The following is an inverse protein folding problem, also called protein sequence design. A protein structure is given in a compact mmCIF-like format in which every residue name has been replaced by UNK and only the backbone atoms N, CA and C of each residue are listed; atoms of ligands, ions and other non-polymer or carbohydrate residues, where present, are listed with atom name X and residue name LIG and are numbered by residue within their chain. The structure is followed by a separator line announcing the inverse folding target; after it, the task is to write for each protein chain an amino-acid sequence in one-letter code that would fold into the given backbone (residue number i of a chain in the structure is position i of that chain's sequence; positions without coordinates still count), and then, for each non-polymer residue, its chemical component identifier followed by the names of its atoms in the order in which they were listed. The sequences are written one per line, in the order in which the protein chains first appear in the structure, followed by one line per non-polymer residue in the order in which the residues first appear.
data_IF_232417411586
#
_entry.id   IF_232417411586
#
_cell.length_a   1.000
_cell.length_b   1.000
_cell.length_c   1.000
_cell.angle_alpha   90.00
_cell.angle_beta   90.00
_cell.angle_gamma   90.00
#
_symmetry.space_group_name_H-M   'P 1'
#
loop_
_entity.id
_entity.type
_entity.pdbx_description
1 polymer ?
#
# COMPACT_ATOMS: atom_id res chain seq x y z
N UNK A 1 1.59 -16.17 -19.94
CA UNK A 1 1.00 -15.82 -18.74
C UNK A 1 0.62 -14.46 -18.82
N UNK A 2 -1.33 -14.87 -17.95
CA UNK A 2 -2.00 -13.52 -18.30
C UNK A 2 -1.18 -12.23 -17.08
N UNK A 3 -1.56 -11.41 -16.50
CA UNK A 3 -1.33 -10.15 -15.88
C UNK A 3 -1.49 -10.97 -13.92
N UNK A 4 -2.30 -11.15 -13.94
CA UNK A 4 -3.04 -12.08 -12.45
C UNK A 4 -2.01 -13.13 -12.42
N UNK A 5 -1.51 -14.21 -12.92
CA UNK A 5 -0.85 -15.06 -13.28
C UNK A 5 1.00 -14.15 -13.09
N UNK A 6 1.15 -13.60 -13.24
CA UNK A 6 2.59 -12.88 -13.53
C UNK A 6 2.58 -11.94 -12.10
N UNK A 7 1.81 -11.60 -11.84
CA UNK A 7 1.95 -10.43 -10.86
C UNK A 7 2.33 -11.77 -9.51
N UNK A 8 1.63 -12.28 -9.34
CA UNK A 8 1.74 -13.57 -8.22
C UNK A 8 2.80 -14.65 -8.35
N UNK A 9 3.01 -15.12 -9.88
CA UNK A 9 4.63 -15.81 -9.82
C UNK A 9 5.69 -14.70 -8.94
N UNK A 10 5.81 -13.03 -9.78
CA UNK A 10 6.74 -12.85 -9.22
C UNK A 10 6.93 -11.94 -7.49
N UNK A 11 5.40 -11.87 -6.91
CA UNK A 11 5.10 -11.86 -5.47
C UNK A 11 5.81 -12.96 -5.32
N UNK A 12 5.67 -14.49 -5.64
CA UNK A 12 6.24 -15.82 -5.02
C UNK A 12 7.54 -15.96 -5.75
N UNK A 13 8.10 -15.60 -6.24
CA UNK A 13 9.88 -15.58 -6.75
C UNK A 13 9.40 -17.34 -7.47
N UNK A 14 8.51 -17.38 -8.36
CA UNK A 14 8.77 -18.11 -9.52
C UNK A 14 8.40 -17.17 -10.89
N UNK A 15 8.94 -18.10 -11.78
CA UNK A 15 9.42 -17.54 -13.51
C UNK A 15 8.10 -17.02 -13.83
N UNK A 16 8.81 -15.92 -14.23
CA UNK A 16 7.63 -15.12 -15.35
C UNK A 16 8.35 -14.62 -16.62
N UNK A 17 7.24 -14.74 -17.75
CA UNK A 17 7.19 -13.94 -18.86
C UNK A 17 7.86 -12.77 -19.32
N UNK A 18 7.67 -11.86 -18.31
CA UNK A 18 8.33 -10.46 -18.12
C UNK A 18 8.13 -9.85 -17.12
N UNK A 19 8.53 -9.03 -16.89
CA UNK A 19 8.09 -8.22 -15.48
C UNK A 19 6.95 -7.09 -14.87
N UNK A 20 6.44 -7.72 -14.15
CA UNK A 20 4.79 -7.26 -13.95
C UNK A 20 5.28 -5.26 -13.73
N UNK A 21 4.17 -5.08 -14.70
CA UNK A 21 4.26 -2.98 -14.60
C UNK A 21 2.62 -2.95 -13.62
N UNK A 22 2.76 -2.02 -13.15
CA UNK A 22 2.34 -0.79 -12.35
C UNK A 22 2.20 0.16 -11.86
N UNK A 23 1.51 1.13 -12.04
CA UNK A 23 2.02 2.46 -11.58
C UNK A 23 0.26 3.42 -11.16
N UNK A 24 1.16 4.36 -9.88
CA UNK A 24 -0.34 4.70 -9.55
C UNK A 24 -0.47 5.95 -10.36
N UNK A 25 -1.06 6.29 -10.73
CA UNK A 25 -1.05 7.14 -12.11
C UNK A 25 -1.98 8.11 -11.77
N UNK A 26 -3.16 7.84 -11.62
CA UNK A 26 -4.28 8.36 -11.11
C UNK A 26 -4.41 9.46 -9.90
N UNK A 27 -5.52 10.29 -9.60
CA UNK A 27 -5.30 11.02 -8.39
C UNK A 27 -5.11 12.73 -8.86
N UNK A 28 -3.53 13.04 -8.78
CA UNK A 28 -3.32 14.58 -9.07
C UNK A 28 -3.65 14.32 -10.87
N UNK A 29 -3.09 13.44 -11.25
CA UNK A 29 -3.52 13.97 -13.14
C UNK A 29 -3.73 13.06 -13.39
N UNK A 30 -5.56 12.77 -12.67
CA UNK A 30 -6.44 12.37 -13.76
C UNK A 30 -6.77 13.01 -14.33
N UNK A 31 -7.25 14.44 -14.29
CA UNK A 31 -8.37 15.03 -15.46
C UNK A 31 -7.41 15.51 -16.75
N UNK A 32 -5.71 15.67 -16.46
CA UNK A 32 -4.63 15.30 -17.33
C UNK A 32 -4.67 13.83 -18.40
N UNK A 33 -4.46 12.98 -17.59
CA UNK A 33 -4.94 11.96 -18.48
C UNK A 33 -5.97 11.09 -19.12
N UNK A 34 -7.14 12.72 -18.83
CA UNK A 34 -8.20 12.01 -19.23
C UNK A 34 -8.24 12.75 -20.34
N UNK A 35 -8.10 14.39 -20.38
CA UNK A 35 -8.01 14.89 -21.62
C UNK A 35 -7.23 14.23 -22.90
N UNK A 36 -6.10 13.98 -22.52
CA UNK A 36 -5.24 13.44 -23.65
C UNK A 36 -5.77 12.00 -24.17
N UNK A 37 -5.74 11.03 -23.47
CA UNK A 37 -6.21 9.35 -23.91
C UNK A 37 -6.99 8.98 -23.50
N UNK A 38 -8.32 10.17 -22.98
CA UNK A 38 -9.71 9.84 -22.88
C UNK A 38 -9.69 9.18 -21.64
N UNK A 39 -9.38 8.55 -21.14
CA UNK A 39 -9.25 7.90 -20.13
C UNK A 39 -7.86 7.44 -19.06
N UNK A 40 -7.77 7.65 -17.60
CA UNK A 40 -6.61 6.92 -16.85
C UNK A 40 -6.78 5.25 -17.45
N UNK A 41 -7.83 4.55 -17.92
CA UNK A 41 -7.71 3.15 -18.19
C UNK A 41 -7.25 2.78 -19.34
N UNK A 42 -7.20 4.06 -20.48
CA UNK A 42 -6.80 3.86 -21.51
C UNK A 42 -5.04 4.04 -21.53
N UNK A 43 -4.96 5.04 -20.93
CA UNK A 43 -3.36 5.16 -20.24
C UNK A 43 -3.06 3.80 -19.50
N UNK A 44 -3.39 2.78 -18.70
CA UNK A 44 -3.22 1.62 -17.83
C UNK A 44 -3.34 0.36 -19.21
N UNK A 45 -4.15 0.58 -20.23
CA UNK A 45 -4.06 -0.83 -21.00
C UNK A 45 -3.16 -0.50 -22.04
N UNK A 46 -2.77 0.76 -22.28
CA UNK A 46 -1.60 1.16 -23.10
C UNK A 46 -0.58 0.38 -22.73
N UNK A 47 -0.30 0.74 -21.56
CA UNK A 47 1.29 0.22 -20.77
C UNK A 47 1.03 -1.31 -20.37
N UNK A 48 -0.11 -2.11 -20.20
CA UNK A 48 -0.27 -3.29 -20.13
C UNK A 48 -0.28 -3.42 -18.40
N UNK A 49 -0.92 -2.36 -17.92
CA UNK A 49 -1.09 -2.59 -15.95
C UNK A 49 -1.21 -3.54 -15.99
N UNK A 50 -0.46 -4.87 -14.69
CA UNK A 50 -0.82 -6.21 -14.53
C UNK A 50 -2.03 -6.04 -13.23
N UNK A 51 -1.41 -4.72 -12.29
CA UNK A 51 -2.01 -4.85 -11.30
C UNK A 51 -3.11 -3.58 -11.03
N UNK A 52 -3.80 -4.08 -10.12
CA UNK A 52 -4.94 -2.90 -9.93
C UNK A 52 -5.10 -2.60 -8.57
N UNK A 53 -4.90 -1.10 -7.92
CA UNK A 53 -4.97 -0.98 -6.19
C UNK A 53 -6.41 -0.57 -6.25
N UNK A 54 -7.01 -1.07 -5.51
CA UNK A 54 -8.86 -1.01 -5.65
C UNK A 54 -9.38 -0.62 -4.09
N UNK A 55 -9.91 0.72 -4.10
CA UNK A 55 -10.24 1.47 -2.46
C UNK A 55 -11.89 0.90 -2.65
N UNK A 56 -12.50 1.14 -1.59
CA UNK A 56 -14.05 1.40 -1.15
C UNK A 56 -14.04 0.29 -0.31
N UNK A 57 -15.27 0.23 0.09
CA UNK A 57 -15.86 -0.49 1.31
C UNK A 57 -16.49 0.13 2.81
N UNK A 58 -16.56 -0.09 3.66
CA UNK A 58 -17.21 0.52 4.52
C UNK A 58 -15.85 1.48 5.31
N UNK A 59 -16.07 2.59 5.60
CA UNK A 59 -14.66 3.22 6.91
C UNK A 59 -15.35 2.30 8.17
N UNK A 60 -13.74 2.36 8.85
CA UNK A 60 -13.26 0.98 9.87
C UNK A 60 -14.06 1.80 10.98
N UNK A 61 -14.66 3.28 10.92
CA UNK A 61 -15.54 3.96 12.01
C UNK A 61 -16.61 4.87 11.58
N UNK A 62 -17.34 5.01 12.44
CA UNK A 62 -18.57 5.66 12.15
C UNK A 62 -17.83 7.57 12.19
N UNK A 63 -17.62 8.02 11.44
CA UNK A 63 -17.65 9.11 11.19
C UNK A 63 -17.97 10.95 12.19
N UNK A 64 -19.71 10.24 12.32
CA UNK A 64 -20.53 11.19 12.65
C UNK A 64 -20.54 10.99 14.34
N UNK A 65 -20.02 9.70 14.65
CA UNK A 65 -20.07 9.83 16.36
C UNK A 65 -18.71 10.18 16.54
N UNK A 66 -17.38 10.16 15.71
CA UNK A 66 -16.11 11.02 15.54
C UNK A 66 -15.96 12.20 15.96
N UNK A 67 -17.23 13.12 14.99
CA UNK A 67 -17.29 14.28 14.76
C UNK A 67 -18.11 14.31 16.62
N UNK A 68 -19.15 13.89 16.71
CA UNK A 68 -19.97 14.27 17.97
C UNK A 68 -18.75 14.27 19.09
N UNK A 69 -17.85 13.22 19.32
CA UNK A 69 -17.20 13.18 20.24
C UNK A 69 -15.70 14.18 20.22
N UNK A 70 -15.05 14.61 19.12
CA UNK A 70 -14.26 15.83 18.97
C UNK A 70 -14.95 16.94 19.41
N UNK A 71 -16.35 17.00 18.87
CA UNK A 71 -16.68 18.76 19.80
C UNK A 71 -17.28 18.57 21.08
N UNK A 72 -17.44 17.31 21.45
CA UNK A 72 -18.02 16.86 23.03
C UNK A 72 -16.46 17.15 24.10
N UNK A 73 -15.28 17.24 23.25
CA UNK A 73 -14.20 17.25 24.22
C UNK A 73 -13.37 18.10 23.50
N UNK A 74 -12.47 18.72 24.74
CA UNK A 74 -11.20 19.43 24.13
C UNK A 74 -10.31 18.51 23.47
N UNK A 75 -9.90 17.78 23.69
CA UNK A 75 -8.65 16.70 23.22
C UNK A 75 -9.72 15.34 23.01
N UNK A 76 -9.23 14.57 22.15
CA UNK A 76 -9.59 13.58 21.98
C UNK A 76 -8.62 12.07 22.42
N UNK A 77 -8.63 11.40 23.39
CA UNK A 77 -8.21 10.42 24.02
C UNK A 77 -8.80 9.12 23.66
N UNK A 78 -7.59 8.15 23.61
CA UNK A 78 -7.99 6.39 23.44
C UNK A 78 -8.99 5.98 24.23
N UNK A 79 -8.89 6.59 26.06
CA UNK A 79 -10.13 5.91 26.73
C UNK A 79 -11.31 6.35 26.34
N UNK A 80 -11.52 8.09 25.99
CA UNK A 80 -12.90 8.62 25.46
C UNK A 80 -13.52 7.56 24.09
N UNK A 81 -12.16 7.02 23.45
CA UNK A 81 -13.18 5.98 22.19
C UNK A 81 -12.90 4.88 22.59
N UNK A 82 -12.72 4.43 23.25
CA UNK A 82 -12.87 2.90 23.80
C UNK A 82 -14.21 3.01 24.84
N UNK A 83 -14.65 3.67 25.65
CA UNK A 83 -16.29 4.32 25.95
C UNK A 83 -17.69 3.76 24.95
N UNK A 84 -16.94 3.98 23.60
CA UNK A 84 -17.84 4.04 22.36
C UNK A 84 -18.04 2.75 21.38
N UNK A 85 -18.54 2.53 20.86
CA UNK A 85 -18.68 1.52 20.11
C UNK A 85 -18.33 2.43 18.67
N UNK A 86 -17.32 2.50 18.90
CA UNK A 86 -17.04 3.69 17.00
C UNK A 86 -16.78 2.74 15.37
N UNK A 87 -16.72 1.47 15.70
CA UNK A 87 -16.38 0.49 14.37
C UNK A 87 -17.42 0.50 14.30
N UNK A 88 -17.66 0.94 12.73
CA UNK A 88 -18.83 0.49 11.65
C UNK A 88 -19.00 -1.20 10.87
N UNK A 89 -19.96 -1.68 10.85
CA UNK A 89 -20.36 -3.08 10.60
C UNK A 89 -19.43 -3.02 9.53
N UNK A 90 -18.28 -3.75 9.08
CA UNK A 90 -17.86 -4.23 7.72
C UNK A 90 -18.56 -5.31 7.00
N UNK A 91 -19.76 -5.88 7.37
CA UNK A 91 -20.40 -7.21 6.85
C UNK A 91 -21.43 -6.45 5.42
N UNK A 92 -21.70 -5.43 5.26
CA UNK A 92 -22.92 -4.55 5.27
C UNK A 92 -22.78 -4.62 3.79
N UNK A 93 -23.21 -5.30 3.03
CA UNK A 93 -22.78 -5.20 1.25
C UNK A 93 -22.98 -3.97 0.84
N UNK A 94 -23.91 -3.23 1.15
CA UNK A 94 -24.57 -2.05 0.61
C UNK A 94 -23.09 -1.07 0.25
N UNK A 95 -22.29 -1.42 1.38
CA UNK A 95 -20.77 -0.11 1.54
C UNK A 95 -19.83 -0.83 -0.07
N UNK A 96 -20.48 -2.36 -0.23
CA UNK A 96 -19.38 -2.26 -1.33
C UNK A 96 -19.14 -2.27 -2.61
N UNK A 97 -20.62 -1.63 -2.56
CA UNK A 97 -21.15 -1.69 -4.26
C UNK A 97 -19.63 -0.99 -5.52
N UNK A 98 -19.33 0.01 -4.89
CA UNK A 98 -18.17 0.91 -5.46
C UNK A 98 -17.03 0.16 -5.44
N UNK A 99 -16.64 -0.55 -4.84
CA UNK A 99 -15.55 -1.97 -4.44
C UNK A 99 -15.99 -3.01 -5.55
N UNK A 100 -17.22 -3.82 -5.08
CA UNK A 100 -17.26 -4.52 -6.04
C UNK A 100 -16.95 -3.67 -7.54
N UNK A 101 -17.59 -2.78 -8.37
CA UNK A 101 -17.48 -2.48 -9.66
C UNK A 101 -16.51 -1.94 -9.86
N UNK A 102 -15.11 -1.83 -9.11
CA UNK A 102 -13.94 -1.35 -9.04
C UNK A 102 -13.31 -2.75 -9.52
N UNK A 103 -13.77 -3.83 -8.79
CA UNK A 103 -12.98 -4.98 -9.21
C UNK A 103 -13.46 -5.72 -10.16
N UNK A 104 -14.79 -5.94 -10.65
CA UNK A 104 -15.30 -6.74 -11.73
C UNK A 104 -14.87 -5.81 -13.16
N UNK A 105 -14.12 -4.26 -13.31
CA UNK A 105 -13.81 -3.41 -14.12
C UNK A 105 -12.43 -4.17 -14.29
N UNK A 106 -11.56 -4.04 -13.35
CA UNK A 106 -9.89 -4.84 -13.47
C UNK A 106 -9.99 -6.07 -14.01
N UNK A 107 -10.80 -6.91 -13.69
CA UNK A 107 -11.17 -8.68 -13.19
C UNK A 107 -11.17 -8.88 -15.03
N UNK A 108 -11.93 -8.19 -15.39
CA UNK A 108 -12.53 -8.07 -17.09
C UNK A 108 -11.02 -8.10 -17.75
N UNK A 109 -10.17 -7.11 -17.43
CA UNK A 109 -8.72 -6.46 -18.19
C UNK A 109 -8.19 -7.85 -17.75
N UNK A 110 -8.07 -9.02 -16.74
CA UNK A 110 -7.09 -10.03 -16.23
C UNK A 110 -5.90 -9.63 -15.42
N UNK A 111 -6.07 -8.48 -14.81
CA UNK A 111 -5.13 -7.15 -13.63
C UNK A 111 -5.68 -8.30 -12.89
N UNK A 112 -4.39 -8.19 -11.48
CA UNK A 112 -4.12 -9.05 -10.28
C UNK A 112 -4.41 -7.44 -9.69
N UNK A 113 -5.78 -7.72 -9.02
CA UNK A 113 -6.89 -6.96 -7.85
C UNK A 113 -6.13 -6.92 -6.35
N UNK A 114 -5.70 -5.87 -6.25
CA UNK A 114 -5.48 -5.62 -4.52
C UNK A 114 -6.59 -4.85 -3.82
N UNK A 115 -7.02 -4.91 -2.39
CA UNK A 115 -7.80 -4.20 -1.99
C UNK A 115 -7.52 -3.74 -1.13
N UNK A 116 -6.77 -2.45 -0.63
CA UNK A 116 -6.51 -1.50 0.37
C UNK A 116 -7.51 -1.50 1.76
N UNK A 117 -7.03 -2.05 2.76
CA UNK A 117 -7.10 -1.75 4.26
C UNK A 117 -6.98 -0.73 5.12
N UNK A 118 -7.22 0.39 6.12
CA UNK A 118 -6.27 1.37 6.75
C UNK A 118 -5.42 0.36 7.56
N UNK A 119 -4.35 0.62 7.76
CA UNK A 119 -3.62 0.43 9.12
C UNK A 119 -4.06 1.03 10.35
N UNK A 120 -3.10 0.70 11.43
CA UNK A 120 -3.27 0.70 12.81
C UNK A 120 -3.17 2.36 12.81
N UNK A 121 -1.38 2.67 13.24
CA UNK A 121 -1.10 3.56 13.50
C UNK A 121 -1.75 4.77 12.64
N UNK A 122 -1.42 4.93 11.21
CA UNK A 122 -2.26 5.83 10.30
C UNK A 122 -3.67 6.71 10.24
N UNK A 123 -4.50 4.90 10.57
CA UNK A 123 -5.79 5.05 10.32
C UNK A 123 -6.21 6.19 11.83
N UNK A 124 -5.94 5.80 12.68
CA UNK A 124 -6.20 7.02 13.85
C UNK A 124 -5.52 8.57 14.00
N UNK A 125 -4.41 8.32 13.00
CA UNK A 125 -3.91 10.03 12.50
C UNK A 125 -4.97 10.61 12.10
N UNK A 126 -6.49 10.57 11.27
CA UNK A 126 -7.18 11.06 11.00
C UNK A 126 -8.19 11.77 12.00
N UNK A 127 -8.00 11.12 13.40
CA UNK A 127 -8.75 10.94 14.79
C UNK A 127 -8.53 11.63 15.74
N UNK A 128 -6.64 11.56 15.76
CA UNK A 128 -6.05 12.23 16.82
C UNK A 128 -5.68 13.42 16.38
N UNK A 129 -4.97 13.29 14.98
CA UNK A 129 -3.91 14.09 14.56
C UNK A 129 -2.65 13.46 15.18
N UNK A 130 -2.08 13.66 14.25
CA UNK A 130 -0.27 12.93 13.56
C UNK A 130 0.25 13.22 15.79
N UNK A 131 0.88 14.63 15.78
CA UNK A 131 1.10 14.81 17.19
C UNK A 131 0.85 14.37 18.13
N UNK A 132 -0.80 14.27 18.48
CA UNK A 132 -1.40 13.46 19.69
C UNK A 132 -1.19 12.55 19.49
N UNK A 133 -1.13 11.58 18.16
CA UNK A 133 -1.13 10.09 18.51
C UNK A 133 0.31 9.73 18.74
N UNK A 134 1.08 10.23 18.63
CA UNK A 134 2.52 10.14 18.56
C UNK A 134 3.00 10.06 20.21
N UNK A 135 2.09 10.91 20.99
CA UNK A 135 1.92 11.44 22.55
C UNK A 135 1.33 10.35 22.90
N UNK A 136 0.33 9.98 22.70
CA UNK A 136 -0.50 8.73 22.91
C UNK A 136 -0.10 7.76 23.13
N UNK A 137 1.05 7.08 22.59
CA UNK A 137 1.59 5.90 21.97
C UNK A 137 2.37 5.84 23.20
N UNK A 138 2.80 6.34 23.75
CA UNK A 138 3.34 6.40 24.81
C UNK A 138 2.73 6.81 26.23
N UNK A 139 1.39 7.79 26.54
CA UNK A 139 0.94 8.24 27.58
C UNK A 139 -0.67 7.02 27.64
N UNK A 140 -1.34 6.39 26.67
CA UNK A 140 -2.27 5.75 26.50
C UNK A 140 -1.38 4.36 25.46
N UNK A 141 -1.06 3.16 26.02
CA UNK A 141 -0.72 2.09 25.44
C UNK A 141 -1.11 1.21 25.44
N UNK A 142 -1.91 1.22 26.40
CA UNK A 142 -3.07 -0.39 26.71
C UNK A 142 -4.21 -0.21 26.12
N UNK A 143 -4.58 1.60 26.06
CA UNK A 143 -6.00 1.64 25.35
C UNK A 143 -5.83 1.73 24.04
N UNK A 144 -4.79 1.92 23.27
CA UNK A 144 -4.52 2.17 21.78
C UNK A 144 -4.00 0.30 21.37
N UNK A 145 -3.57 0.05 21.94
CA UNK A 145 -3.78 -1.21 21.85
C UNK A 145 -5.11 -2.42 22.08
N UNK A 146 -6.18 -1.78 22.62
CA UNK A 146 -7.15 -2.57 22.58
C UNK A 146 -7.91 -2.34 21.48
N UNK A 147 -7.53 -0.67 21.06
CA UNK A 147 -8.25 -0.22 20.08
C UNK A 147 -7.97 -0.88 18.68
N UNK A 148 -6.19 -0.74 18.53
CA UNK A 148 -6.23 -1.44 17.48
C UNK A 148 -6.49 -2.69 17.45
N UNK A 149 -6.43 -4.07 18.84
CA UNK A 149 -7.02 -5.19 18.73
C UNK A 149 -8.33 -5.23 18.01
N UNK A 150 -9.37 -4.29 18.26
CA UNK A 150 -10.65 -4.33 17.97
C UNK A 150 -10.91 -3.48 16.60
N UNK A 151 -9.99 -2.97 15.88
CA UNK A 151 -9.74 -2.75 14.28
C UNK A 151 -9.34 -3.36 13.88
N UNK A 152 -8.28 -4.62 14.22
CA UNK A 152 -7.73 -5.93 13.54
C UNK A 152 -8.84 -7.03 13.34
N UNK A 153 -9.96 -7.29 14.40
CA UNK A 153 -11.31 -7.85 13.98
C UNK A 153 -12.12 -7.14 12.91
N UNK A 154 -12.24 -6.00 13.08
CA UNK A 154 -12.98 -5.34 11.63
C UNK A 154 -12.45 -5.53 10.67
N UNK A 155 -10.85 -5.53 10.43
CA UNK A 155 -9.96 -5.90 9.37
C UNK A 155 -10.22 -7.23 8.96
N UNK A 156 -9.92 -7.81 9.94
CA UNK A 156 -10.35 -9.48 9.17
C UNK A 156 -11.87 -9.59 8.63
N UNK A 157 -13.04 -9.46 9.36
CA UNK A 157 -14.18 -9.31 8.26
C UNK A 157 -13.99 -8.87 7.06
N UNK A 158 -14.05 -7.48 6.68
CA UNK A 158 -13.76 -6.78 5.84
C UNK A 158 -12.36 -7.36 4.98
N UNK A 159 -11.43 -7.97 5.17
CA UNK A 159 -10.74 -8.93 4.23
C UNK A 159 -11.63 -9.95 3.78
N UNK A 160 -11.66 -10.86 4.79
CA UNK A 160 -13.07 -11.71 4.35
C UNK A 160 -13.92 -11.44 3.26
N UNK A 161 -14.59 -10.41 3.48
CA UNK A 161 -15.54 -9.38 2.51
C UNK A 161 -14.89 -9.55 1.18
N UNK A 162 -13.86 -8.91 1.03
CA UNK A 162 -12.83 -8.22 -0.36
C UNK A 162 -12.81 -9.89 -0.73
N UNK A 163 -12.21 -10.99 -0.32
CA UNK A 163 -11.93 -11.84 -0.81
C UNK A 163 -13.13 -12.48 -1.70
N UNK A 164 -13.92 -12.63 -0.68
CA UNK A 164 -15.20 -13.12 -1.64
C UNK A 164 -15.56 -12.62 -3.01
N UNK A 165 -15.39 -11.30 -2.89
CA UNK A 165 -15.67 -10.54 -3.67
C UNK A 165 -14.70 -10.65 -5.22
N UNK A 166 -14.02 -11.37 -4.86
CA UNK A 166 -12.24 -11.76 -5.81
C UNK A 166 -11.61 -11.00 -5.94
N UNK A 167 -11.33 -9.91 -4.41
CA UNK A 167 -9.69 -9.54 -4.36
C UNK A 167 -8.78 -10.72 -4.33
N UNK A 168 -7.40 -10.62 -5.03
CA UNK A 168 -6.15 -11.35 -5.51
C UNK A 168 -5.37 -11.33 -3.45
N UNK A 169 -5.39 -10.00 -3.05
CA UNK A 169 -4.61 -9.56 -2.64
C UNK A 169 -5.45 -8.33 -1.32
N UNK A 170 -4.73 -8.72 -0.15
CA UNK A 170 -5.18 -7.28 1.05
C UNK A 170 -3.79 -6.62 0.94
N UNK A 171 -3.96 -5.59 0.83
CA UNK A 171 -3.29 -4.15 1.01
C UNK A 171 -3.11 -3.46 2.34
N UNK A 172 -2.70 -3.79 3.40
CA UNK A 172 -2.50 -2.69 4.74
C UNK A 172 -1.83 -1.56 4.52
N UNK A 173 -2.12 -0.39 4.14
CA UNK A 173 -1.34 1.09 4.81
C UNK A 173 -1.50 1.84 5.88
N UNK A 174 -0.12 1.98 6.45
CA UNK A 174 0.69 2.25 7.48
C UNK A 174 1.71 3.19 7.77
N UNK A 175 1.67 4.11 7.61
CA UNK A 175 3.13 5.08 7.29
C UNK A 175 3.58 5.02 8.98
N UNK A 176 4.54 4.40 9.02
CA UNK A 176 5.31 4.21 10.42
C UNK A 176 6.78 5.52 9.95
N UNK A 177 7.47 5.31 8.59
CA UNK A 177 8.39 5.82 8.44
C UNK A 177 8.73 7.43 7.93
N UNK A 178 9.92 7.72 8.95
CA UNK A 178 9.69 9.22 7.93
C UNK A 178 11.05 9.12 6.97
N UNK A 179 11.85 10.21 6.55
CA UNK A 179 12.56 10.34 5.48
C UNK A 179 14.09 9.98 6.09
N UNK A 180 14.21 9.49 7.27
CA UNK A 180 15.34 9.19 8.29
C UNK A 180 15.16 8.07 8.69
N UNK A 181 14.22 7.84 9.92
CA UNK A 181 13.81 6.86 10.56
C UNK A 181 12.74 6.72 11.15
N UNK A 182 12.15 5.64 11.17
CA UNK A 182 10.61 5.28 12.16
C UNK A 182 10.51 6.70 12.72
N UNK A 183 9.33 6.80 12.92
CA UNK A 183 8.36 8.30 13.64
C UNK A 183 8.31 8.04 14.94
N UNK A 184 7.94 6.71 15.54
CA UNK A 184 8.42 6.31 16.69
C UNK A 184 9.26 5.27 16.75
N UNK A 185 9.51 4.63 18.38
CA UNK A 185 10.39 4.06 18.98
C UNK A 185 9.41 2.18 18.62
N UNK A 186 10.71 1.67 17.74
CA UNK A 186 10.33 0.37 17.33
C UNK A 186 9.63 -0.98 18.38
N UNK A 187 10.23 -0.46 19.38
CA UNK A 187 9.63 -1.80 20.36
C UNK A 187 8.41 -1.24 20.86
N UNK A 188 7.54 0.07 20.72
CA UNK A 188 6.28 0.42 20.72
C UNK A 188 5.63 -0.46 20.05
N UNK A 189 5.99 -0.28 18.73
CA UNK A 189 5.56 -0.76 17.47
C UNK A 189 5.62 -2.53 17.66
N UNK A 190 6.83 -3.26 18.05
CA UNK A 190 6.65 -4.40 18.62
C UNK A 190 5.67 -4.83 19.55
N UNK A 191 5.56 -3.75 20.40
CA UNK A 191 4.32 -4.41 21.55
C UNK A 191 3.16 -4.37 21.25
N UNK A 192 2.23 -3.12 20.53
CA UNK A 192 1.29 -2.56 20.30
C UNK A 192 0.46 -2.65 18.66
N UNK A 193 1.64 -2.51 17.70
CA UNK A 193 1.22 -2.57 16.23
C UNK A 193 1.29 -4.31 16.09
N UNK A 194 2.38 -4.74 15.93
CA UNK A 194 3.02 -6.30 15.31
C UNK A 194 2.01 -7.49 15.60
N UNK A 195 1.13 -7.24 17.07
CA UNK A 195 0.81 -8.51 16.95
C UNK A 195 -0.55 -8.19 15.97
N UNK A 196 -1.26 -7.24 16.10
CA UNK A 196 -2.54 -7.09 15.33
C UNK A 196 -2.10 -7.42 13.63
N UNK A 197 -0.86 -6.57 13.56
CA UNK A 197 -0.90 -6.76 12.12
C UNK A 197 -0.81 -8.27 11.30
N UNK A 198 -0.14 -9.30 12.79
CA UNK A 198 -0.17 -10.53 12.72
C UNK A 198 -1.38 -11.58 12.67
N UNK A 199 -2.42 -10.98 13.36
CA UNK A 199 -3.87 -11.33 12.84
C UNK A 199 -4.18 -11.15 11.53
N UNK A 200 -3.81 -10.26 11.06
CA UNK A 200 -4.52 -10.04 9.89
C UNK A 200 -3.79 -10.86 8.44
N UNK A 201 -2.66 -10.84 9.06
CA UNK A 201 -1.62 -11.32 8.02
C UNK A 201 -1.93 -13.27 8.01
N UNK A 202 -2.18 -13.69 9.46
CA UNK A 202 -2.59 -15.00 9.23
C UNK A 202 -3.72 -15.43 8.76
N UNK A 203 -4.60 -14.02 8.99
CA UNK A 203 -6.11 -14.65 8.48
C UNK A 203 -5.96 -14.70 7.11
N UNK A 204 -5.18 -13.68 6.06
CA UNK A 204 -5.38 -13.24 4.83
C UNK A 204 -4.57 -14.65 4.22
N UNK A 205 -3.66 -15.24 4.86
CA UNK A 205 -2.88 -16.39 4.30
C UNK A 205 -4.20 -17.40 4.68
N UNK A 206 -4.76 -17.78 5.83
CA UNK A 206 -5.81 -18.91 6.32
C UNK A 206 -6.61 -19.28 4.85
N UNK A 207 -6.72 -18.08 4.13
CA UNK A 207 -8.00 -17.82 3.08
C UNK A 207 -7.12 -17.82 1.76
N UNK A 208 -5.83 -18.28 1.80
CA UNK A 208 -5.19 -18.81 0.35
C UNK A 208 -4.70 -17.66 -0.23
N UNK A 209 -5.39 -15.80 0.45
CA UNK A 209 -4.59 -14.52 -0.38
C UNK A 209 -3.54 -14.43 -0.07
N UNK A 210 -2.64 -13.39 -0.55
CA UNK A 210 -1.65 -12.95 -0.38
C UNK A 210 -2.23 -11.68 0.68
N UNK A 211 -1.14 -11.28 1.20
CA UNK A 211 -1.03 -10.11 2.41
C UNK A 211 0.05 -9.35 1.90
N UNK A 212 0.37 -8.12 1.63
CA UNK A 212 1.18 -6.84 1.12
C UNK A 212 1.02 -5.42 2.96
N UNK A 213 1.86 -5.06 3.05
CA UNK A 213 1.78 -3.71 3.22
C UNK A 213 2.35 -2.64 2.87
N UNK A 214 1.79 -1.21 2.91
CA UNK A 214 2.31 -0.06 2.79
C UNK A 214 2.65 0.81 3.67
N UNK A 215 4.07 1.21 3.69
CA UNK A 215 4.78 2.20 4.51
C UNK A 215 5.77 2.73 3.64
N UNK A 216 5.96 4.16 3.57
CA UNK A 216 6.08 5.15 3.33
C UNK A 216 7.67 5.55 4.36
N UNK A 217 8.78 6.26 3.49
CA UNK A 217 9.85 6.28 5.00
C UNK A 217 10.82 5.13 4.93
N UNK A 218 11.49 5.70 5.98
CA UNK A 218 12.64 4.51 6.83
C UNK A 218 11.45 3.45 7.71
N UNK A 219 11.73 2.09 7.44
CA UNK A 219 11.41 1.46 8.50
C UNK A 219 12.44 0.04 8.39
N UNK A 220 13.53 -0.03 8.27
CA UNK A 220 15.05 -0.47 8.29
C UNK A 220 14.58 -0.95 9.65
N UNK A 221 13.91 -0.77 10.99
CA UNK A 221 14.10 -1.00 12.54
C UNK A 221 13.12 -2.05 12.65
N UNK A 222 12.44 -1.85 11.68
CA UNK A 222 11.39 -3.63 11.86
C UNK A 222 10.81 -4.53 10.31
N UNK A 223 12.07 -4.21 9.61
CA UNK A 223 12.16 -5.15 8.56
C UNK A 223 12.49 -6.43 8.68
N UNK A 224 12.58 -6.74 9.68
CA UNK A 224 13.00 -8.24 9.91
C UNK A 224 11.67 -9.07 10.73
N UNK A 225 10.90 -7.82 11.84
CA UNK A 225 10.23 -8.45 12.41
C UNK A 225 9.28 -8.36 10.91
N UNK A 226 8.74 -7.96 9.58
CA UNK A 226 7.94 -8.20 8.84
C UNK A 226 7.84 -9.18 8.37
N UNK A 227 9.49 -9.90 7.69
CA UNK A 227 9.84 -10.69 7.03
C UNK A 227 9.76 -11.64 8.09
N UNK A 228 9.60 -12.10 9.23
CA UNK A 228 9.17 -13.02 10.17
C UNK A 228 7.25 -13.09 10.64
N UNK A 229 6.60 -11.55 10.37
CA UNK A 229 5.41 -11.99 10.12
C UNK A 229 5.02 -12.52 8.85
N UNK A 230 5.82 -12.98 7.69
CA UNK A 230 5.62 -13.07 6.95
C UNK A 230 4.62 -12.38 5.67
N UNK A 231 4.81 -11.42 5.66
CA UNK A 231 4.36 -10.33 4.41
C UNK A 231 4.43 -11.28 3.11
N UNK A 232 4.03 -10.98 2.27
CA UNK A 232 4.31 -11.11 0.67
C UNK A 232 5.34 -9.92 -0.37
N UNK A 233 4.44 -8.93 0.18
CA UNK A 233 4.97 -7.92 -0.61
C UNK A 233 5.20 -6.79 0.18
N UNK A 234 5.97 -5.86 0.16
CA UNK A 234 6.45 -4.56 0.56
C UNK A 234 6.24 -3.36 -0.31
N UNK A 235 5.34 -2.14 -0.07
CA UNK A 235 5.26 -0.94 -1.24
C UNK A 235 5.53 -0.16 -0.09
N UNK A 236 6.51 1.04 -0.63
CA UNK A 236 7.28 0.98 -1.27
C UNK A 236 8.81 0.64 -0.88
N UNK A 237 9.49 -0.03 -1.18
CA UNK A 237 11.17 -0.11 -0.74
C UNK A 237 11.23 1.46 -1.60
N UNK A 238 11.24 2.11 -0.09
CA UNK A 238 11.84 3.46 -0.48
C UNK A 238 13.59 3.78 -0.67
N UNK A 239 14.46 4.01 -1.70
CA UNK A 239 15.36 4.04 -1.34
C UNK A 239 16.02 5.30 -1.39
N UNK A 240 15.09 6.71 -1.71
CA UNK A 240 15.65 7.53 -0.98
C UNK A 240 15.47 7.84 0.54
N UNK A 241 14.38 7.25 1.27
CA UNK A 241 14.51 7.03 2.45
C UNK A 241 15.55 6.58 3.16
N UNK A 242 16.89 5.60 2.29
CA UNK A 242 18.07 5.15 2.70
C UNK A 242 17.52 3.64 2.95
N UNK A 243 16.28 2.90 2.77
CA UNK A 243 15.90 2.03 1.98
C UNK A 243 16.42 0.70 0.99
N UNK A 244 18.00 0.72 0.90
CA UNK A 244 18.74 0.58 -0.60
C UNK A 244 18.60 -0.67 -1.18
N UNK A 245 18.36 -0.72 -2.30
CA UNK A 245 18.05 -2.19 -3.07
C UNK A 245 19.00 -3.03 -2.59
N UNK A 246 20.61 -2.63 -2.50
CA UNK A 246 21.67 -4.11 -1.99
C UNK A 246 21.20 -4.50 -0.81
N UNK A 247 20.57 -3.68 0.48
CA UNK A 247 19.72 -4.35 1.74
C UNK A 247 18.70 -5.32 1.31
N UNK A 248 18.14 -4.93 0.63
CA UNK A 248 16.81 -5.84 0.04
C UNK A 248 17.24 -7.14 -0.67
N UNK A 249 18.24 -6.79 -1.71
CA UNK A 249 18.45 -8.12 -2.63
C UNK A 249 19.77 -9.01 -1.36
N UNK A 250 20.27 -8.61 -0.52
CA UNK A 250 20.92 -9.16 0.51
C UNK A 250 20.41 -9.97 1.36
N UNK A 251 19.29 -9.79 2.21
CA UNK A 251 18.80 -9.80 3.24
C UNK A 251 16.98 -10.32 3.14
N UNK A 252 16.52 -9.85 2.34
CA UNK A 252 15.42 -9.96 1.74
C UNK A 252 14.51 -10.50 0.86
N UNK A 253 14.89 -10.43 -0.19
CA UNK A 253 14.69 -10.97 -0.84
C UNK A 253 13.96 -12.33 -1.79
N UNK A 254 14.58 -13.13 -0.42
CA UNK A 254 13.83 -14.83 -0.30
C UNK A 254 12.57 -14.88 0.90
N UNK A 255 12.32 -13.60 1.38
CA UNK A 255 11.32 -13.75 2.27
C UNK A 255 9.94 -12.75 1.72
N UNK A 256 10.14 -11.39 1.08
CA UNK A 256 9.33 -11.20 0.59
C UNK A 256 9.32 -10.32 -0.59
N UNK A 257 8.32 -9.82 -1.84
CA UNK A 257 8.61 -9.49 -2.67
C UNK A 257 8.60 -7.80 -2.71
N UNK A 258 9.31 -6.52 -3.46
CA UNK A 258 8.84 -5.54 -3.35
C UNK A 258 8.34 -4.75 -4.25
N UNK A 259 7.16 -3.95 -4.44
CA UNK A 259 6.73 -3.27 -5.27
C UNK A 259 6.62 -1.25 -5.02
N UNK A 260 7.41 -1.16 -6.24
CA UNK A 260 8.39 0.75 -6.38
C UNK A 260 8.89 0.50 -7.34
N UNK A 261 10.27 1.28 -7.34
CA UNK A 261 11.37 1.66 -7.89
C UNK A 261 11.55 2.75 -8.98
N UNK A 262 10.40 3.46 -8.79
CA UNK A 262 9.93 4.46 -9.77
C UNK A 262 9.58 6.06 -8.92
N UNK A 263 10.75 6.76 -8.09
CA UNK A 263 10.49 7.08 -7.26
C UNK A 263 9.67 8.45 -7.52
N UNK A 264 8.15 8.52 -6.93
CA UNK A 264 7.92 10.49 -7.17
C UNK A 264 8.37 11.52 -6.55
N UNK A 265 9.30 11.10 -5.64
CA UNK A 265 9.93 12.20 -4.86
C UNK A 265 11.10 12.58 -5.40
N UNK A 266 11.91 11.90 -5.99
CA UNK A 266 13.15 12.30 -6.59
C UNK A 266 13.71 11.99 -8.08
N UNK A 267 12.87 11.63 -8.77
CA UNK A 267 12.97 11.32 -10.63
C UNK A 267 11.94 11.24 -10.88
N UNK A 268 10.43 10.69 -11.01
CA UNK A 268 9.94 11.04 -12.03
C UNK A 268 9.22 12.71 -12.03
N UNK A 269 9.56 13.26 -13.16
CA UNK A 269 8.70 14.82 -12.99
C UNK A 269 9.62 16.00 -12.38
N UNK A 270 10.95 14.97 -11.72
CA UNK A 270 12.01 16.09 -10.95
C UNK A 270 13.25 15.77 -12.19
N UNK A 271 13.56 14.58 -12.33
CA UNK A 271 15.07 14.92 -12.89
C UNK A 271 14.85 14.52 -14.53
N UNK A 272 15.89 14.86 -15.22
CA UNK A 272 15.64 15.59 -16.61
C UNK A 272 15.82 14.25 -16.84
N UNK A 273 15.29 14.12 -18.53
CA UNK A 273 15.11 12.50 -19.03
C UNK A 273 15.90 12.10 -19.26
N UNK A 274 17.18 12.41 -19.39
CA UNK A 274 18.44 12.08 -19.95
C UNK A 274 18.98 11.04 -18.29
N UNK A 275 18.39 12.05 -17.10
CA UNK A 275 19.09 11.02 -15.87
C UNK A 275 17.82 10.81 -15.64
N UNK A 276 16.55 10.47 -15.99
CA UNK A 276 14.98 9.77 -15.45
C UNK A 276 15.47 8.13 -15.94
N UNK A 277 16.51 8.28 -17.82
CA UNK A 277 16.59 7.43 -18.45
C UNK A 277 17.42 6.42 -17.26
N UNK A 278 18.42 6.73 -17.45
CA UNK A 278 19.95 6.40 -16.05
C UNK A 278 19.15 5.76 -15.38
N UNK A 279 18.51 6.70 -14.15
CA UNK A 279 17.94 6.24 -13.00
C UNK A 279 16.74 4.90 -12.92
N UNK A 280 16.22 4.98 -13.76
CA UNK A 280 15.15 3.72 -14.69
C UNK A 280 15.43 2.38 -14.98
N UNK A 281 17.08 2.43 -15.64
CA UNK A 281 17.74 1.89 -16.14
C UNK A 281 18.54 0.89 -15.30
N UNK A 282 19.32 1.77 -14.35
CA UNK A 282 20.12 1.31 -13.13
C UNK A 282 19.46 1.01 -12.04
N UNK A 283 17.78 1.00 -12.13
CA UNK A 283 16.70 0.56 -11.01
C UNK A 283 16.28 -1.27 -11.44
N UNK A 284 16.49 -1.71 -13.19
CA UNK A 284 15.67 -3.02 -13.73
C UNK A 284 17.14 -3.45 -13.77
N UNK A 285 18.40 -2.82 -13.76
CA UNK A 285 20.01 -3.14 -13.80
C UNK A 285 20.09 -4.17 -12.21
N UNK A 286 19.15 -3.50 -11.23
CA UNK A 286 19.04 -4.15 -9.88
C UNK A 286 17.98 -5.13 -9.95
N UNK A 287 16.95 -4.72 -10.02
CA UNK A 287 15.85 -5.53 -9.67
C UNK A 287 15.37 -6.47 -10.79
N UNK A 288 15.51 -6.70 -11.77
CA UNK A 288 15.21 -7.54 -13.36
C UNK A 288 14.86 -8.75 -12.67
N UNK A 289 13.97 -9.65 -12.95
CA UNK A 289 13.80 -10.99 -12.66
C UNK A 289 14.18 -11.31 -10.74
N UNK A 290 14.01 -10.54 -10.03
CA UNK A 290 13.71 -10.63 -8.54
C UNK A 290 12.24 -10.80 -8.50
N UNK A 291 12.17 -10.80 -7.19
CA UNK A 291 10.69 -10.92 -6.82
C UNK A 291 10.32 -9.30 -6.71
N UNK A 292 9.65 -8.66 -7.53
CA UNK A 292 9.91 -7.53 -7.73
C UNK A 292 8.42 -6.59 -8.65
N UNK A 293 7.45 -6.17 -8.38
CA UNK A 293 6.73 -5.19 -9.22
C UNK A 293 6.41 -4.23 -9.49
N UNK A 294 7.31 -3.45 -10.96
CA UNK A 294 7.80 -1.99 -11.60
C UNK A 294 6.75 -1.12 -11.13
N UNK A 295 7.05 -0.43 -10.18
CA UNK A 295 5.64 0.77 -9.29
C UNK A 295 6.14 1.68 -9.24
N UNK A 296 5.41 3.03 -9.50
CA UNK A 296 5.90 4.19 -8.71
C UNK A 296 5.98 4.44 -7.16
N UNK A 297 6.54 4.92 -6.67
CA UNK A 297 7.53 4.61 -5.17
C UNK A 297 5.57 5.09 -4.28
N UNK A 298 4.65 6.23 -4.84
CA UNK A 298 3.49 6.45 -4.58
C UNK A 298 2.62 7.12 -5.59
N UNK A 299 1.90 7.40 -5.10
CA UNK A 299 0.73 8.06 -6.61
C UNK A 299 1.58 9.50 -6.86
N UNK A 300 1.33 9.73 -8.20
CA UNK A 300 2.24 10.52 -8.78
C UNK A 300 1.60 12.24 -8.45
N UNK A 301 2.86 12.87 -8.10
CA UNK A 301 2.80 14.18 -7.50
C UNK A 301 1.99 15.15 -8.37
N UNK A 302 1.43 16.69 -8.34
CA UNK A 302 1.21 17.96 -9.02
C UNK A 302 2.49 18.25 -9.92
N UNK A 303 3.61 17.55 -9.29
CA UNK A 303 5.17 18.84 -10.29
C UNK A 303 5.35 17.73 -11.51
N UNK A 304 4.71 16.20 -11.39
CA UNK A 304 4.86 15.36 -12.90
C UNK A 304 4.09 15.73 -13.65
N UNK A 305 4.17 15.81 -14.80
CA UNK A 305 3.47 15.99 -15.99
C UNK A 305 2.69 14.38 -16.77
N UNK A 306 1.97 14.66 -17.83
CA UNK A 306 1.62 13.31 -18.40
C UNK A 306 2.52 13.12 -19.08
N UNK A 307 3.55 13.92 -19.97
CA UNK A 307 4.62 13.57 -20.70
C UNK A 307 5.69 13.10 -20.01
N UNK A 308 5.71 13.34 -18.64
CA UNK A 308 6.93 12.53 -18.00
C UNK A 308 6.22 11.13 -17.38
N UNK A 309 5.36 10.79 -17.74
CA UNK A 309 4.61 9.55 -16.99
C UNK A 309 4.78 8.71 -18.20
N UNK A 310 4.61 9.50 -19.65
CA UNK A 310 4.58 8.65 -20.98
C UNK A 310 6.49 8.56 -21.31
N UNK A 311 7.22 9.57 -21.08
CA UNK A 311 8.33 8.78 -21.07
C UNK A 311 8.45 8.21 -20.41
N UNK A 312 8.34 7.91 -19.20
CA UNK A 312 9.15 6.93 -18.06
C UNK A 312 8.69 5.53 -18.63
N UNK A 313 7.02 5.61 -18.77
CA UNK A 313 5.98 4.15 -18.84
C UNK A 313 6.45 3.47 -20.35
N UNK A 314 6.82 4.24 -21.22
CA UNK A 314 7.64 3.90 -22.82
C UNK A 314 9.04 3.08 -22.59
N UNK A 315 9.76 3.68 -21.52
CA UNK A 315 10.84 3.14 -21.08
C UNK A 315 10.73 1.62 -19.83
N UNK A 316 9.40 2.33 -19.39
CA UNK A 316 9.42 0.79 -18.66
C UNK A 316 9.22 -0.14 -19.06
N UNK A 317 7.75 -0.02 -19.75
CA UNK A 317 7.31 -0.87 -21.04
C UNK A 317 7.91 -1.65 -21.66
N UNK A 318 9.68 -0.98 -22.45
CA UNK A 318 10.48 -1.55 -22.95
C UNK A 318 11.05 -2.58 -22.63
N UNK A 319 11.76 -1.98 -21.12
CA UNK A 319 12.50 -2.46 -20.28
C UNK A 319 11.93 -3.75 -19.45
N UNK A 320 10.73 -4.02 -19.33
CA UNK A 320 10.10 -5.10 -18.72
C UNK A 320 9.66 -6.39 -19.36
N UNK A 321 10.21 -6.35 -20.84
CA UNK A 321 10.01 -7.01 -22.16
C UNK A 321 11.84 -7.66 -22.62
N UNK A 322 12.32 -6.94 -22.19
CA UNK A 322 14.18 -7.70 -22.03
C UNK A 322 14.41 -8.73 -21.72
#
# INVERSE_FOLDING_TARGET
MNSRERVRAAILGKEIDRQPIYGWVYANLTNEINEKWGSVAAFEDKYEFDAAHIFGGPRPWDKKLIERLSAENDELTPDILLAEDIFTDPTRDASYARLKASLEHHKARGRFCYVQTPGFFENFNSVFGIENQLMWLVLYPDELDELYRRQAEWTVKFADKCLSLGADMIHISDDWGSQKDMMFNPDIWREIIRPHLKKVIDHVHSRGALCSLHSDGCISKVTDDLAELGIDLLHPWQESAGMSYDLYLDKYADSFAIMGGVCVQTAIGILPRVQLESEIRRVFGKLRGKRWVVCTSHFVQNHCSVEDLEFAFDLIYKLARE
#
